data_IF_189843759944
#
_entry.id   IF_189843759944
#
_cell.length_a   1.000
_cell.length_b   1.000
_cell.length_c   1.000
_cell.angle_alpha   90.00
_cell.angle_beta   90.00
_cell.angle_gamma   90.00
#
_symmetry.space_group_name_H-M   'P 1'
#
loop_
_entity.id
_entity.type
_entity.pdbx_description
1 polymer ?
#
# COMPACT_ATOMS: atom_id res chain seq x y z
N UNK A 1 -22.27 -5.25 -21.20
CA UNK A 1 -20.74 -5.27 -20.38
C UNK A 1 -19.80 -3.99 -20.33
N UNK A 2 -19.41 -3.60 -19.19
CA UNK A 2 -18.21 -2.26 -19.64
C UNK A 2 -16.72 -2.86 -19.43
N UNK A 3 -16.23 -2.53 -20.76
CA UNK A 3 -15.04 -2.72 -20.73
C UNK A 3 -14.41 -2.48 -19.24
N UNK A 4 -13.41 -3.35 -19.29
CA UNK A 4 -12.90 -3.87 -18.18
C UNK A 4 -11.65 -2.70 -17.78
N UNK A 5 -11.54 -1.24 -17.09
CA UNK A 5 -10.46 -0.26 -17.08
C UNK A 5 -9.24 -1.04 -16.92
N UNK A 6 -9.46 -1.62 -16.00
CA UNK A 6 -8.15 -2.21 -15.44
C UNK A 6 -8.07 -4.09 -15.66
N UNK A 7 -6.83 -4.13 -16.39
CA UNK A 7 -6.68 -5.54 -16.24
C UNK A 7 -5.34 -6.07 -15.03
N UNK A 8 -5.98 -7.16 -14.33
CA UNK A 8 -4.66 -8.05 -13.60
C UNK A 8 -3.51 -8.32 -14.37
N UNK A 9 -2.38 -7.52 -14.53
CA UNK A 9 -1.22 -7.98 -14.65
C UNK A 9 -0.17 -8.39 -13.80
N UNK A 10 0.29 -10.13 -13.88
CA UNK A 10 1.16 -10.54 -12.85
C UNK A 10 2.42 -9.45 -12.85
N UNK A 11 3.11 -8.84 -11.76
CA UNK A 11 3.82 -8.03 -11.62
C UNK A 11 4.74 -8.54 -12.19
N UNK A 12 5.82 -8.06 -12.99
CA UNK A 12 7.85 -8.57 -13.89
C UNK A 12 7.73 -8.51 -12.61
N UNK A 13 9.06 -9.26 -12.25
CA UNK A 13 10.02 -8.84 -10.65
C UNK A 13 10.35 -8.20 -10.84
N UNK A 14 10.31 -7.21 -10.16
CA UNK A 14 11.85 -6.21 -9.83
C UNK A 14 12.60 -6.57 -9.47
N UNK A 15 13.39 -6.17 -10.06
CA UNK A 15 15.18 -6.86 -9.16
C UNK A 15 15.33 -5.66 -8.38
N UNK A 16 15.33 -6.25 -7.01
CA UNK A 16 15.71 -5.13 -5.91
C UNK A 16 17.28 -4.58 -5.82
N UNK A 17 17.01 -3.49 -6.07
CA UNK A 17 18.57 -2.90 -6.35
C UNK A 17 18.56 -1.57 -7.61
N UNK A 18 17.74 -1.71 -7.93
CA UNK A 18 17.20 -0.87 -9.69
C UNK A 18 16.50 0.19 -9.79
N UNK A 19 15.50 -0.32 -8.64
CA UNK A 19 14.54 1.26 -8.37
C UNK A 19 15.09 2.41 -8.28
N UNK A 20 16.25 2.66 -7.15
CA UNK A 20 17.11 3.64 -6.80
C UNK A 20 17.38 4.74 -8.01
N UNK A 21 18.32 3.91 -8.75
CA UNK A 21 18.97 4.21 -10.38
C UNK A 21 17.94 4.82 -11.32
N UNK A 22 16.52 5.04 -11.17
CA UNK A 22 15.32 5.02 -12.05
C UNK A 22 14.84 6.18 -11.52
N UNK A 23 14.87 6.93 -10.44
CA UNK A 23 13.70 7.66 -10.08
C UNK A 23 13.79 8.90 -11.00
N UNK A 24 14.54 9.62 -11.53
CA UNK A 24 14.09 10.44 -12.66
C UNK A 24 13.96 10.03 -14.09
N UNK A 25 14.15 8.47 -14.33
CA UNK A 25 13.80 7.88 -15.89
C UNK A 25 12.13 7.46 -15.84
N UNK A 26 11.66 7.16 -14.84
CA UNK A 26 10.07 6.40 -14.71
C UNK A 26 8.78 6.72 -13.57
N UNK A 27 9.48 8.28 -13.01
CA UNK A 27 8.53 9.29 -12.21
C UNK A 27 7.34 9.26 -12.81
N UNK A 28 6.31 8.50 -11.65
CA UNK A 28 4.77 8.24 -12.35
C UNK A 28 4.48 10.35 -11.59
N UNK A 29 3.28 10.39 -12.44
CA UNK A 29 2.82 11.37 -11.96
C UNK A 29 1.83 11.49 -11.12
N UNK A 30 1.57 13.00 -10.28
CA UNK A 30 0.49 12.68 -9.31
C UNK A 30 -0.71 12.88 -10.17
N UNK A 31 -1.45 12.31 -9.73
CA UNK A 31 -3.09 11.66 -10.28
C UNK A 31 -3.73 11.57 -9.12
N UNK A 32 -5.18 11.93 -8.78
CA UNK A 32 -6.12 12.13 -8.41
C UNK A 32 -6.76 10.61 -8.23
N UNK A 33 -6.92 9.84 -6.84
CA UNK A 33 -7.24 8.89 -7.28
C UNK A 33 -8.94 8.67 -6.06
N UNK A 34 -9.40 9.46 -5.65
CA UNK A 34 -10.82 9.60 -5.09
C UNK A 34 -11.22 11.03 -4.88
N UNK A 35 -12.27 11.27 -4.61
CA UNK A 35 -12.72 12.45 -4.14
C UNK A 35 -11.60 13.81 -3.05
N UNK A 36 -11.05 13.51 -2.44
CA UNK A 36 -10.22 13.63 -1.41
C UNK A 36 -8.67 13.03 -1.50
N UNK A 37 -8.42 11.75 -2.41
CA UNK A 37 -7.41 11.18 -2.43
C UNK A 37 -6.46 11.22 -3.42
N UNK A 38 -4.66 11.18 -3.31
CA UNK A 38 -3.70 11.59 -4.32
C UNK A 38 -2.81 10.95 -4.39
N UNK A 39 -2.51 9.88 -5.37
CA UNK A 39 -1.31 9.22 -5.31
C UNK A 39 -0.59 10.35 -4.93
N UNK A 40 0.82 11.04 -4.33
CA UNK A 40 2.01 12.04 -3.96
C UNK A 40 3.00 11.08 -4.33
N UNK A 41 3.48 9.85 -4.27
CA UNK A 41 4.73 8.93 -4.64
C UNK A 41 5.46 9.39 -5.40
N UNK A 42 5.52 9.30 -7.03
CA UNK A 42 6.12 10.17 -7.79
C UNK A 42 7.12 9.05 -8.12
N UNK A 43 7.24 7.56 -7.56
CA UNK A 43 8.47 6.44 -8.22
C UNK A 43 7.41 5.15 -8.75
N UNK A 44 8.01 4.97 -9.73
CA UNK A 44 7.25 4.02 -10.46
C UNK A 44 6.86 2.96 -9.92
N UNK A 45 6.90 2.69 -8.74
CA UNK A 45 6.22 0.75 -8.26
C UNK A 45 5.87 1.25 -6.93
N UNK A 46 6.45 1.95 -6.14
CA UNK A 46 5.52 2.41 -4.59
C UNK A 46 4.45 3.59 -4.73
N UNK A 47 3.12 3.32 -4.09
CA UNK A 47 2.18 4.19 -4.22
C UNK A 47 2.14 4.85 -2.88
N UNK A 48 2.22 6.51 -2.69
CA UNK A 48 2.07 7.40 -1.68
C UNK A 48 1.01 7.66 -1.54
N UNK A 49 -0.44 7.67 -0.48
CA UNK A 49 -1.57 8.17 -0.26
C UNK A 49 -1.63 9.42 0.41
N UNK A 50 -2.07 10.27 -0.15
CA UNK A 50 -2.40 11.76 0.44
C UNK A 50 -4.09 11.74 0.75
N UNK A 51 -4.65 11.86 1.92
CA UNK A 51 -6.15 12.22 2.22
C UNK A 51 -5.90 13.34 2.65
N UNK A 52 -6.53 14.75 1.99
CA UNK A 52 -6.87 15.73 2.42
C UNK A 52 -8.64 15.33 3.68
N UNK A 53 -7.97 15.60 4.84
CA UNK A 53 -9.29 15.49 5.94
C UNK A 53 -10.05 16.62 6.31
N UNK A 54 -9.64 17.64 5.57
CA UNK A 54 -10.55 18.46 6.08
C UNK A 54 -9.78 19.66 7.41
N UNK A 55 -9.09 18.79 8.05
CA UNK A 55 -8.16 19.24 9.18
C UNK A 55 -7.06 18.43 9.91
N UNK A 56 -6.24 18.47 8.35
CA UNK A 56 -4.80 18.45 8.06
C UNK A 56 -5.13 17.64 7.32
N UNK A 57 -3.66 16.66 7.14
CA UNK A 57 -3.61 15.48 6.26
C UNK A 57 -2.72 14.23 6.78
N UNK A 58 -3.56 13.00 6.13
CA UNK A 58 -3.12 11.99 6.30
C UNK A 58 -2.54 11.22 5.22
N UNK A 59 -0.97 10.60 5.08
CA UNK A 59 -0.09 9.85 4.58
C UNK A 59 -0.58 8.42 4.88
N UNK A 60 -0.48 7.32 3.76
CA UNK A 60 -0.59 6.09 3.63
C UNK A 60 0.80 5.92 3.33
N UNK A 61 1.45 5.54 3.48
CA UNK A 61 3.14 5.25 3.37
C UNK A 61 4.20 6.24 3.01
N UNK A 62 5.24 6.31 2.74
CA UNK A 62 5.76 7.27 2.65
C UNK A 62 7.20 7.26 0.91
N UNK A 63 7.04 6.09 0.79
CA UNK A 63 8.47 5.57 -0.28
C UNK A 63 9.45 5.74 0.28
N UNK A 64 10.30 5.56 -0.69
CA UNK A 64 11.96 5.56 -0.54
C UNK A 64 12.74 7.04 0.21
N UNK A 65 13.86 7.27 1.05
CA UNK A 65 14.91 7.73 1.40
C UNK A 65 14.94 8.88 0.12
N UNK A 66 15.41 8.46 -1.11
CA UNK A 66 15.83 8.68 -2.09
C UNK A 66 14.65 9.78 -2.94
N UNK A 67 13.52 9.39 -2.84
CA UNK A 67 12.60 10.30 -3.34
C UNK A 67 11.23 10.76 -2.41
N UNK A 68 10.95 11.18 -1.03
CA UNK A 68 10.66 11.96 -0.18
C UNK A 68 10.41 13.14 -0.73
N UNK A 69 11.53 13.87 -1.43
CA UNK A 69 11.36 14.95 -1.63
C UNK A 69 9.90 15.45 -3.21
N UNK A 70 10.19 14.55 -3.86
CA UNK A 70 8.69 14.17 -4.75
C UNK A 70 7.74 13.98 -4.30
N UNK A 71 7.49 13.37 -2.75
CA UNK A 71 6.57 13.39 -1.84
C UNK A 71 6.12 14.86 -1.90
N UNK A 72 7.20 15.57 -1.01
CA UNK A 72 7.15 16.82 -0.19
C UNK A 72 6.61 17.76 -1.36
N UNK A 73 6.86 17.73 -2.93
CA UNK A 73 7.04 18.50 -3.88
C UNK A 73 5.00 18.27 -4.56
N UNK A 74 5.00 17.25 -4.41
CA UNK A 74 3.95 16.97 -4.98
C UNK A 74 2.86 17.41 -3.83
N UNK A 75 2.98 17.40 -3.00
CA UNK A 75 2.44 17.83 -1.44
C UNK A 75 1.77 19.82 -1.73
N UNK A 76 3.18 20.01 -2.06
CA UNK A 76 3.00 21.82 -2.42
C UNK A 76 2.28 21.97 -3.75
N UNK A 77 2.72 21.11 -4.62
CA UNK A 77 1.97 21.20 -6.24
C UNK A 77 -0.19 21.31 -6.11
N UNK A 78 -0.27 20.59 -5.08
CA UNK A 78 -1.90 20.03 -4.71
C UNK A 78 -2.22 21.38 -3.89
N UNK A 79 -1.14 22.14 -3.23
CA UNK A 79 -1.45 23.58 -2.19
C UNK A 79 -1.55 23.33 -1.34
N UNK A 80 -1.17 22.26 -0.76
CA UNK A 80 -1.08 21.65 0.69
C UNK A 80 0.21 21.77 1.40
N UNK A 81 0.46 22.33 2.67
CA UNK A 81 1.68 22.32 3.59
C UNK A 81 2.23 20.83 4.20
N UNK A 82 2.96 20.53 3.53
CA UNK A 82 3.63 19.30 4.58
C UNK A 82 3.93 19.75 5.79
N UNK A 83 3.51 20.07 6.42
CA UNK A 83 3.32 20.50 7.80
C UNK A 83 2.11 20.37 8.73
N UNK A 84 1.33 19.76 7.39
CA UNK A 84 -0.25 19.64 7.89
C UNK A 84 -0.59 18.40 8.02
N UNK A 85 0.52 17.31 7.47
CA UNK A 85 0.45 15.82 8.30
C UNK A 85 0.38 15.75 9.80
N UNK A 86 -0.80 15.10 9.56
CA UNK A 86 -0.68 14.55 11.56
C UNK A 86 -0.86 13.36 12.01
N UNK A 87 -0.73 12.41 10.44
CA UNK A 87 -0.86 11.18 10.92
C UNK A 87 -0.59 10.28 9.48
N UNK A 88 0.77 9.58 9.69
CA UNK A 88 1.85 8.61 8.81
C UNK A 88 1.07 6.99 8.88
N UNK A 89 0.48 6.27 7.99
CA UNK A 89 -0.02 5.11 8.51
C UNK A 89 0.74 4.27 7.68
N UNK A 90 1.61 3.40 8.23
CA UNK A 90 1.86 2.42 7.00
C UNK A 90 1.94 0.87 6.96
N UNK A 91 1.70 0.75 6.05
CA UNK A 91 1.26 -0.65 5.67
C UNK A 91 1.69 -2.14 6.00
N UNK A 92 3.63 -1.85 5.97
CA UNK A 92 3.89 -2.96 6.57
C UNK A 92 5.60 -2.24 6.56
N UNK A 93 6.90 -2.64 7.37
CA UNK A 93 7.80 -2.21 7.56
C UNK A 93 9.07 -1.84 6.57
N UNK A 94 8.81 -2.54 5.11
CA UNK A 94 10.06 -2.76 4.21
C UNK A 94 10.09 -1.43 4.22
N UNK A 95 11.47 -1.04 3.29
CA UNK A 95 12.24 0.14 3.31
C UNK A 95 11.76 1.34 2.15
N UNK A 96 10.72 0.27 1.57
CA UNK A 96 10.27 0.88 -0.07
C UNK A 96 9.24 1.95 0.64
N UNK A 97 8.20 1.52 1.34
CA UNK A 97 7.27 2.15 2.64
C UNK A 97 7.30 3.22 3.52
N UNK A 98 8.74 2.83 3.77
CA UNK A 98 8.88 3.38 4.98
C UNK A 98 9.98 4.27 5.34
N UNK A 99 10.80 4.47 4.56
CA UNK A 99 12.48 5.32 4.44
C UNK A 99 12.22 6.59 3.95
N UNK A 100 10.82 6.95 4.03
CA UNK A 100 10.46 8.75 3.66
C UNK A 100 9.80 9.18 5.13
N UNK A 101 9.93 8.36 5.89
CA UNK A 101 9.28 8.58 7.48
C UNK A 101 10.00 9.87 8.12
N UNK A 102 11.33 8.97 8.46
CA UNK A 102 12.35 10.17 9.29
C UNK A 102 11.85 11.95 8.70
N UNK A 103 12.67 11.78 7.40
CA UNK A 103 12.35 13.50 7.17
C UNK A 103 11.23 13.56 7.07
N UNK A 104 9.72 12.97 6.90
CA UNK A 104 8.17 13.76 6.66
C UNK A 104 7.70 14.23 8.04
N UNK A 105 9.00 13.10 9.14
CA UNK A 105 8.23 13.61 10.71
C UNK A 105 8.97 14.76 11.27
N UNK A 106 10.12 14.61 10.55
CA UNK A 106 10.99 16.24 10.86
C UNK A 106 10.06 17.33 10.45
N UNK A 107 9.51 17.27 9.55
CA UNK A 107 8.78 18.26 8.72
C UNK A 107 7.51 18.59 9.29
N UNK A 108 7.21 17.44 10.03
CA UNK A 108 5.24 17.91 10.22
C UNK A 108 4.86 17.56 11.78
N UNK A 109 5.65 16.61 12.11
CA UNK A 109 5.53 16.37 14.04
C UNK A 109 4.24 15.09 13.97
N UNK A 110 4.21 15.07 12.69
CA UNK A 110 3.05 13.75 12.21
C UNK A 110 3.44 12.51 13.37
N UNK A 111 2.15 11.80 14.06
CA UNK A 111 2.14 10.90 14.52
C UNK A 111 2.19 9.36 13.06
N UNK A 112 3.24 8.37 13.78
CA UNK A 112 3.41 7.17 12.97
C UNK A 112 3.09 6.12 13.70
N UNK A 113 2.35 5.57 12.52
CA UNK A 113 1.17 4.23 13.06
C UNK A 113 1.73 2.93 12.07
N UNK A 114 1.69 1.58 13.03
CA UNK A 114 2.64 0.78 12.19
C UNK A 114 1.81 -0.30 13.24
N UNK A 115 1.89 -1.74 12.81
CA UNK A 115 1.62 -2.70 13.79
C UNK A 115 2.68 -3.15 14.70
N UNK A 116 2.40 -3.85 15.26
CA UNK A 116 3.05 -3.95 16.43
C UNK A 116 4.26 -5.50 16.26
N UNK A 117 3.67 -5.99 15.26
CA UNK A 117 4.56 -7.32 14.22
C UNK A 117 5.19 -6.61 13.60
N UNK A 118 4.83 -5.38 12.80
CA UNK A 118 6.31 -4.45 11.77
C UNK A 118 6.81 -4.07 12.99
N UNK A 119 6.42 -3.48 14.13
CA UNK A 119 7.31 -2.06 14.57
C UNK A 119 8.40 -3.56 15.19
N UNK A 120 8.20 -4.85 15.07
CA UNK A 120 8.74 -5.88 16.08
C UNK A 120 10.21 -5.76 14.60
N UNK A 121 9.57 -6.01 13.56
CA UNK A 121 10.60 -6.44 12.67
C UNK A 121 11.42 -5.45 12.30
N UNK A 122 11.12 -3.89 11.87
CA UNK A 122 11.57 -2.94 12.16
C UNK A 122 12.82 -2.63 12.87
N UNK A 123 12.82 -2.81 14.14
CA UNK A 123 13.37 -2.99 15.10
C UNK A 123 14.46 -3.85 15.30
N UNK A 124 13.96 -4.97 14.25
CA UNK A 124 15.24 -6.15 13.97
C UNK A 124 16.36 -5.54 12.68
N UNK A 125 15.23 -5.51 11.94
CA UNK A 125 16.46 -4.96 10.43
C UNK A 125 17.08 -3.64 10.45
N UNK A 126 16.29 -2.91 11.18
CA UNK A 126 17.22 -1.26 11.57
C UNK A 126 18.32 -1.39 12.09
N UNK A 127 18.71 -2.43 12.93
CA UNK A 127 19.91 -2.60 13.86
C UNK A 127 20.91 -3.68 12.87
N UNK A 128 20.32 -4.63 12.08
CA UNK A 128 21.08 -5.51 11.31
C UNK A 128 21.06 -5.49 9.88
N UNK A 129 22.01 -5.70 8.86
CA UNK A 129 21.81 -5.67 7.74
C UNK A 129 21.76 -6.82 7.42
N UNK A 130 20.45 -7.24 7.82
CA UNK A 130 19.85 -8.33 6.82
C UNK A 130 19.19 -8.33 5.63
N UNK A 131 19.98 -8.98 4.67
CA UNK A 131 19.11 -8.89 3.34
C UNK A 131 19.04 -7.73 2.14
N UNK A 132 19.85 -6.54 3.01
CA UNK A 132 20.35 -5.28 1.89
C UNK A 132 18.94 -4.73 2.09
N UNK A 133 17.95 -4.87 3.05
CA UNK A 133 16.75 -3.89 3.11
C UNK A 133 17.26 -3.18 4.35
N UNK A 134 17.95 -1.71 3.71
CA UNK A 134 17.73 -0.54 5.24
C UNK A 134 17.03 0.10 5.27
N UNK A 135 16.70 -0.17 6.23
CA UNK A 135 15.17 1.09 6.64
C UNK A 135 15.90 2.01 7.35
N UNK A 136 15.61 3.03 7.43
CA UNK A 136 16.10 4.29 8.13
C UNK A 136 15.09 4.43 9.59
N UNK A 137 15.94 4.68 10.58
CA UNK A 137 15.17 4.69 11.81
C UNK A 137 14.45 5.81 11.66
N UNK A 138 13.19 5.04 12.47
CA UNK A 138 12.05 6.38 12.75
C UNK A 138 11.58 5.75 14.24
N UNK A 139 10.60 6.65 15.11
CA UNK A 139 9.98 5.92 16.03
C UNK A 139 8.21 6.10 15.82
N UNK A 140 7.85 4.64 15.89
CA UNK A 140 6.36 4.54 15.57
C UNK A 140 5.74 4.76 16.94
N UNK A 141 4.39 5.97 16.98
CA UNK A 141 4.08 6.87 18.25
C UNK A 141 2.66 5.77 18.73
N UNK A 142 2.20 5.30 17.75
CA UNK A 142 0.75 4.47 18.04
C UNK A 142 0.79 2.92 16.93
N UNK A 143 -0.01 2.62 17.58
CA UNK A 143 -0.42 0.42 17.04
C UNK A 143 -1.49 0.45 16.56
N UNK A 144 -1.74 -0.40 15.70
CA UNK A 144 -3.19 -0.57 14.73
C UNK A 144 -3.85 -1.64 15.72
N UNK A 145 -5.08 -1.00 16.14
CA UNK A 145 -6.24 -2.05 16.45
C UNK A 145 -7.47 -2.39 15.46
N UNK A 146 -7.36 -3.62 15.00
CA UNK A 146 -8.90 -3.70 14.03
C UNK A 146 -9.89 -3.34 14.67
N UNK A 147 -9.94 -3.23 16.16
CA UNK A 147 -11.02 -2.78 16.56
C UNK A 147 -11.58 -1.69 16.83
N UNK A 148 -10.47 -0.73 16.08
CA UNK A 148 -10.42 0.60 16.78
C UNK A 148 -10.20 1.70 15.65
N UNK A 149 -10.67 2.35 15.03
CA UNK A 149 -11.13 3.41 13.72
C UNK A 149 -9.91 4.19 13.97
N UNK A 150 -8.84 4.78 13.05
CA UNK A 150 -8.38 5.51 12.99
C UNK A 150 -9.18 6.79 12.63
N UNK A 151 -9.45 8.47 13.34
CA UNK A 151 -10.19 9.53 12.59
C UNK A 151 -9.22 10.47 12.47
N UNK A 152 -9.71 11.25 12.00
CA UNK A 152 -9.36 12.78 11.48
C UNK A 152 -10.05 13.49 10.47
N UNK A 153 -10.71 14.32 10.56
CA UNK A 153 -11.52 14.99 10.13
C UNK A 153 -12.79 14.20 9.13
N UNK A 154 -13.19 14.31 8.27
CA UNK A 154 -13.94 13.31 7.09
C UNK A 154 -13.61 11.96 6.94
N UNK A 155 -12.37 11.66 7.36
CA UNK A 155 -11.81 9.88 7.64
C UNK A 155 -12.57 9.32 8.58
N UNK A 156 -12.92 8.13 8.51
CA UNK A 156 -12.95 7.15 9.44
C UNK A 156 -12.14 5.85 9.01
N UNK A 157 -11.17 5.51 9.13
CA UNK A 157 -10.07 4.48 8.55
C UNK A 157 -9.92 3.21 9.38
N UNK A 158 -10.87 2.13 8.94
CA UNK A 158 -10.64 0.99 9.88
C UNK A 158 -9.32 0.10 8.98
N UNK A 159 -8.81 -0.53 10.46
CA UNK A 159 -7.20 -1.20 9.74
C UNK A 159 -8.25 -2.41 9.85
N UNK A 160 -7.10 -3.72 9.27
CA UNK A 160 -6.86 -5.12 9.46
C UNK A 160 -6.19 -5.25 8.88
N UNK A 161 -5.26 -6.21 9.97
CA UNK A 161 -4.36 -7.17 10.34
C UNK A 161 -4.37 -8.28 8.77
N UNK A 162 -3.40 -7.94 7.93
CA UNK A 162 -3.62 -9.23 6.95
C UNK A 162 -2.18 -9.52 6.45
N UNK A 163 -1.33 -10.39 7.49
CA UNK A 163 0.22 -11.00 7.07
C UNK A 163 0.04 -11.66 5.90
N UNK A 164 1.32 -11.56 5.51
CA UNK A 164 2.03 -12.65 4.44
C UNK A 164 3.24 -12.30 3.74
N UNK A 165 3.02 -10.79 2.98
CA UNK A 165 4.10 -10.35 2.36
C UNK A 165 5.34 -9.70 3.55
N UNK A 166 4.72 -9.13 4.53
CA UNK A 166 5.22 -8.60 6.08
C UNK A 166 4.08 -9.27 7.25
N UNK A 167 5.08 -10.39 8.14
CA UNK A 167 3.98 -10.32 9.44
C UNK A 167 3.15 -9.23 10.12
N UNK A 168 3.42 -8.17 10.06
CA UNK A 168 2.34 -7.09 10.06
C UNK A 168 1.80 -6.26 9.05
N UNK A 169 1.78 -6.82 8.06
CA UNK A 169 0.83 -5.98 6.88
C UNK A 169 -0.37 -5.79 7.27
N UNK A 170 -0.62 -4.58 6.85
CA UNK A 170 -2.45 -3.90 7.25
C UNK A 170 -2.95 -3.23 6.66
N UNK A 171 -4.26 -3.61 6.05
CA UNK A 171 -4.98 -3.22 5.43
C UNK A 171 -6.02 -2.36 5.64
N UNK A 172 -6.19 -1.01 4.39
CA UNK A 172 -7.10 0.12 5.24
C UNK A 172 -8.20 0.44 4.08
N UNK A 173 -9.30 0.16 5.09
CA UNK A 173 -10.78 0.83 4.66
C UNK A 173 -11.27 1.99 5.05
N UNK A 174 -11.46 2.87 4.06
CA UNK A 174 -12.40 4.19 4.25
C UNK A 174 -13.34 4.76 3.14
N UNK A 175 -13.90 5.26 3.44
CA UNK A 175 -15.04 5.92 2.97
C UNK A 175 -14.94 7.53 2.15
N UNK A 176 -14.75 7.77 1.13
CA UNK A 176 -14.61 9.09 0.78
C UNK A 176 -16.11 9.41 -0.16
N UNK A 177 -16.18 10.82 0.12
CA UNK A 177 -17.26 11.46 -0.18
C UNK A 177 -17.33 12.52 -0.91
N UNK A 178 -17.51 12.85 -2.54
CA UNK A 178 -17.60 13.34 -3.13
C UNK A 178 -18.68 14.58 -2.26
N UNK A 179 -18.90 15.77 -2.37
CA UNK A 179 -19.47 16.83 -1.67
C UNK A 179 -20.16 17.13 -3.04
N UNK A 180 -19.84 17.50 -4.23
CA UNK A 180 -20.13 17.86 -5.35
C UNK A 180 -21.43 17.11 -5.79
N UNK A 181 -21.10 15.88 -5.60
CA UNK A 181 -22.90 14.65 -6.35
C UNK A 181 -23.29 14.12 -5.15
N UNK A 182 -22.62 14.06 -3.74
CA UNK A 182 -22.60 13.58 -2.71
C UNK A 182 -23.03 11.88 -3.22
N UNK A 183 -21.84 11.47 -3.65
CA UNK A 183 -21.68 10.15 -3.49
C UNK A 183 -20.56 9.99 -3.31
N UNK A 184 -20.74 8.59 -2.30
CA UNK A 184 -19.48 8.32 -1.46
C UNK A 184 -19.33 6.80 -2.17
N UNK A 185 -17.71 6.59 -2.07
CA UNK A 185 -17.25 5.51 -2.21
C UNK A 185 -16.13 4.63 -1.13
N UNK A 186 -16.68 3.71 -1.61
CA UNK A 186 -15.43 3.02 -0.20
C UNK A 186 -13.82 2.35 -1.28
N UNK A 187 -13.12 3.01 -0.38
CA UNK A 187 -11.45 2.89 -0.97
C UNK A 187 -11.04 1.71 0.21
N UNK A 188 -10.19 1.02 -0.56
CA UNK A 188 -9.17 0.30 0.40
C UNK A 188 -7.49 0.20 -0.22
N UNK A 189 -7.08 0.23 0.48
CA UNK A 189 -5.51 -0.12 0.42
C UNK A 189 -5.11 -1.19 1.04
N UNK A 190 -4.48 -2.12 0.49
CA UNK A 190 -4.26 -3.55 1.03
C UNK A 190 -2.50 -3.32 1.52
N UNK A 191 -2.02 -4.13 2.46
CA UNK A 191 -1.36 -3.60 2.86
C UNK A 191 0.28 -4.20 2.69
N UNK A 192 0.15 -5.41 1.34
CA UNK A 192 1.41 -6.12 0.81
C UNK A 192 0.76 -7.01 -0.10
N UNK A 193 1.49 -7.24 -1.19
CA UNK A 193 0.59 -8.24 -2.18
C UNK A 193 1.48 -8.69 -2.70
N UNK A 194 3.06 -8.57 -2.07
CA UNK A 194 4.02 -9.20 -3.16
C UNK A 194 4.25 -11.08 -2.52
N UNK A 195 4.09 -11.67 -3.42
CA UNK A 195 4.08 -12.80 -2.45
C UNK A 195 5.57 -13.74 -2.81
N UNK A 196 6.64 -13.13 -3.22
CA UNK A 196 7.78 -13.67 -3.28
C UNK A 196 8.21 -14.45 -1.95
N UNK A 197 8.30 -13.84 -0.92
CA UNK A 197 8.34 -14.52 0.38
C UNK A 197 7.27 -15.23 1.04
N UNK A 198 6.00 -15.68 0.47
CA UNK A 198 5.23 -16.83 0.75
C UNK A 198 5.41 -18.24 -0.07
N UNK A 199 7.12 -18.29 -0.52
CA UNK A 199 6.89 -19.25 -1.06
C UNK A 199 8.13 -20.33 -0.45
N UNK A 200 8.05 -21.62 -0.52
CA UNK A 200 8.26 -22.53 0.57
C UNK A 200 9.77 -22.44 1.21
N UNK A 201 11.26 -21.51 0.08
CA UNK A 201 12.19 -21.33 0.29
C UNK A 201 12.10 -20.09 0.96
N UNK A 202 11.28 -19.39 1.11
CA UNK A 202 11.73 -17.98 1.51
C UNK A 202 10.82 -17.10 2.55
N UNK A 203 10.18 -18.10 3.36
CA UNK A 203 9.24 -17.32 4.40
C UNK A 203 10.46 -17.18 6.26
N UNK A 204 11.12 -17.96 6.09
CA UNK A 204 11.94 -17.92 7.15
C UNK A 204 12.78 -16.34 6.70
N UNK A 205 13.03 -15.94 6.10
CA UNK A 205 13.45 -14.50 5.47
C UNK A 205 12.76 -13.71 5.99
N UNK A 206 11.22 -13.54 6.33
CA UNK A 206 10.15 -13.02 6.84
C UNK A 206 10.40 -13.19 8.72
N UNK A 207 10.82 -13.94 8.83
CA UNK A 207 10.36 -14.76 10.62
C UNK A 207 9.16 -15.60 10.62
N UNK A 208 9.00 -15.98 9.12
CA UNK A 208 7.12 -16.58 8.93
C UNK A 208 7.09 -18.07 8.94
N UNK A 209 5.77 -18.65 8.77
CA UNK A 209 6.24 -20.19 8.90
C UNK A 209 5.10 -20.48 7.75
N UNK A 210 5.03 -21.44 7.20
CA UNK A 210 4.04 -21.74 6.22
C UNK A 210 2.45 -21.75 6.17
N UNK A 211 1.89 -21.40 7.58
CA UNK A 211 0.59 -20.77 7.84
C UNK A 211 0.34 -19.13 7.45
N UNK A 212 1.71 -18.48 7.12
CA UNK A 212 1.20 -17.23 7.09
C UNK A 212 0.86 -17.51 5.61
N UNK A 213 1.52 -18.60 4.61
CA UNK A 213 1.03 -18.22 3.18
C UNK A 213 -0.52 -18.39 3.06
N UNK A 214 -0.60 -19.73 4.11
CA UNK A 214 -1.95 -20.04 4.10
C UNK A 214 -2.95 -19.05 4.41
N UNK A 215 -2.59 -18.30 5.96
CA UNK A 215 -3.62 -17.31 5.81
C UNK A 215 -3.72 -15.91 5.15
N UNK A 216 -2.91 -15.82 4.41
CA UNK A 216 -2.75 -14.74 3.31
C UNK A 216 -3.42 -14.80 2.11
N UNK A 217 -3.40 -16.65 1.91
CA UNK A 217 -4.54 -16.92 0.97
C UNK A 217 -6.16 -17.04 1.09
N UNK A 218 -6.64 -17.62 2.76
CA UNK A 218 -7.62 -17.18 3.60
C UNK A 218 -7.98 -15.43 3.41
N UNK A 219 -7.26 -14.47 4.00
CA UNK A 219 -7.08 -13.82 3.68
C UNK A 219 -7.66 -12.47 2.68
N UNK A 220 -6.70 -12.99 1.50
CA UNK A 220 -7.19 -12.52 -0.01
C UNK A 220 -8.48 -13.12 0.11
N UNK A 221 -9.18 -13.89 -0.58
CA UNK A 221 -10.51 -14.59 -0.54
C UNK A 221 -11.76 -14.15 0.18
N UNK A 222 -11.30 -13.74 1.56
CA UNK A 222 -12.27 -13.15 2.59
C UNK A 222 -12.12 -11.76 2.31
N UNK A 223 -11.49 -10.87 2.10
CA UNK A 223 -11.80 -9.54 1.54
C UNK A 223 -12.24 -8.99 0.54
N UNK A 224 -11.81 -10.08 -0.66
CA UNK A 224 -12.28 -10.40 -2.05
C UNK A 224 -13.71 -9.78 -2.29
N UNK A 225 -14.55 -10.41 -0.74
CA UNK A 225 -15.59 -10.81 -1.78
C UNK A 225 -16.07 -9.12 -0.32
N UNK A 226 -15.39 -8.49 0.19
CA UNK A 226 -16.00 -6.88 0.68
C UNK A 226 -15.71 -6.44 -0.32
N UNK A 227 -17.32 -5.36 -1.06
CA UNK A 227 -17.34 -4.39 -1.46
C UNK A 227 -16.76 -2.95 -1.82
N UNK A 228 -15.79 -2.64 -2.93
CA UNK A 228 -14.55 -1.73 -2.63
C UNK A 228 -14.78 -1.26 -4.02
N UNK A 229 -15.06 0.05 -4.21
CA UNK A 229 -15.20 0.87 -5.32
C UNK A 229 -13.75 1.33 -6.13
N UNK A 230 -13.07 1.45 -5.00
CA UNK A 230 -11.25 2.40 -5.53
C UNK A 230 -10.86 1.82 -4.94
N UNK A 231 -10.17 0.66 -5.81
CA UNK A 231 -8.42 0.21 -5.21
C UNK A 231 -7.66 0.74 -4.90
N UNK A 232 -6.93 0.67 -4.03
CA UNK A 232 -5.49 1.39 -3.71
C UNK A 232 -4.73 0.62 -3.72
N UNK A 233 -3.52 0.22 -4.73
CA UNK A 233 -2.85 -0.51 -4.67
C UNK A 233 -1.58 0.04 -3.94
N UNK A 234 -0.83 -0.99 -2.88
CA UNK A 234 0.30 -0.36 -2.61
C UNK A 234 1.63 -0.12 -3.27
N UNK A 235 1.71 -0.91 -4.50
CA UNK A 235 2.56 -0.79 -6.12
C UNK A 235 1.66 -0.85 -7.16
N UNK A 236 1.82 0.22 -8.05
CA UNK A 236 0.83 0.68 -9.20
C UNK A 236 0.92 -0.70 -9.64
N UNK A 237 2.07 -1.33 -9.92
CA UNK A 237 1.78 -2.89 -11.01
C UNK A 237 1.12 -3.73 -10.46
N UNK A 238 0.32 -3.96 -9.15
CA UNK A 238 -0.68 -4.33 -8.83
C UNK A 238 -1.92 -4.38 -8.95
N UNK A 239 -2.21 -3.22 -9.38
CA UNK A 239 -3.80 -3.12 -10.38
C UNK A 239 -3.01 -2.59 -12.01
N UNK A 240 -2.36 -2.72 -12.36
CA UNK A 240 -1.46 -2.09 -13.80
C UNK A 240 -2.15 -0.46 -13.99
N UNK A 241 -2.37 0.30 -12.42
CA UNK A 241 -2.11 1.70 -12.64
C UNK A 241 -1.13 2.27 -13.67
N UNK A 242 0.20 2.33 -13.48
CA UNK A 242 0.84 2.28 -14.46
C UNK A 242 1.12 2.47 -15.40
N UNK A 243 0.20 1.53 -16.66
CA UNK A 243 -0.24 1.21 -17.68
C UNK A 243 -1.31 2.00 -18.01
N UNK A 244 -2.36 2.59 -16.77
CA UNK A 244 -3.38 2.74 -17.18
C UNK A 244 -3.78 3.80 -16.67
N UNK A 245 -3.10 5.01 -16.49
CA UNK A 245 -3.12 6.41 -16.18
C UNK A 245 -4.18 7.12 -16.83
N UNK A 246 -5.43 8.08 -16.32
CA UNK A 246 -6.02 8.77 -17.23
C UNK A 246 -6.07 9.82 -17.77
N UNK A 247 -5.87 10.30 -18.85
CA UNK A 247 -5.29 11.79 -19.87
C UNK A 247 -5.75 12.83 -18.88
N UNK A 248 -7.17 12.93 -18.43
CA UNK A 248 -6.89 14.06 -17.11
C UNK A 248 -6.54 13.14 -15.63
N UNK A 249 -5.65 13.59 -15.12
CA UNK A 249 -5.12 12.99 -14.13
C UNK A 249 -5.55 13.46 -12.66
N UNK A 250 -6.58 14.63 -12.57
CA UNK A 250 -7.63 14.77 -11.36
C UNK A 250 -9.17 13.95 -12.01
N UNK A 251 -9.29 13.36 -12.98
CA UNK A 251 -10.35 12.60 -13.04
C UNK A 251 -9.93 11.39 -11.98
N UNK A 252 -10.47 11.37 -11.10
CA UNK A 252 -10.22 10.05 -9.76
C UNK A 252 -11.78 9.36 -10.12
N UNK A 253 -12.59 9.49 -11.22
CA UNK A 253 -13.51 8.71 -11.60
C UNK A 253 -13.19 7.68 -12.31
N UNK A 254 -11.87 7.95 -13.43
CA UNK A 254 -11.45 6.51 -13.69
C UNK A 254 -11.05 5.45 -12.97
N UNK A 255 -10.82 5.54 -11.54
CA UNK A 255 -9.91 4.85 -10.67
C UNK A 255 -11.56 3.77 -10.23
N UNK A 256 -12.62 4.29 -10.19
CA UNK A 256 -13.90 3.62 -9.94
C UNK A 256 -14.16 2.06 -10.64
N UNK A 257 -13.77 1.30 -10.04
CA UNK A 257 -13.52 -0.31 -10.54
C UNK A 257 -13.99 -1.28 -9.49
N UNK A 258 -15.62 -1.74 -9.58
CA UNK A 258 -16.16 -2.46 -8.08
C UNK A 258 -15.53 -3.77 -8.28
N UNK A 259 -14.63 -4.40 -9.64
CA UNK A 259 -14.68 -5.88 -10.01
C UNK A 259 -12.51 -5.45 -9.45
N UNK A 260 -11.95 -4.51 -9.80
CA UNK A 260 -10.77 -4.05 -9.12
C UNK A 260 -10.10 -5.19 -8.15
N UNK A 261 -10.73 -4.95 -6.93
CA UNK A 261 -10.20 -4.74 -5.71
C UNK A 261 -10.63 -6.78 -5.76
N UNK A 262 -11.58 -6.99 -5.69
CA UNK A 262 -12.13 -8.71 -5.66
C UNK A 262 -10.64 -9.23 -6.93
N UNK A 263 -10.43 -8.92 -8.17
CA UNK A 263 -9.83 -9.36 -9.32
C UNK A 263 -8.19 -9.46 -8.50
N UNK A 264 -7.85 -8.33 -7.87
CA UNK A 264 -6.61 -8.17 -7.60
C UNK A 264 -6.21 -9.29 -6.15
N UNK A 265 -7.16 -9.76 -5.36
CA UNK A 265 -6.65 -10.27 -4.26
C UNK A 265 -7.10 -11.88 -4.79
N UNK A 266 -8.38 -11.96 -5.65
CA UNK A 266 -8.47 -13.96 -6.05
C UNK A 266 -6.96 -14.22 -7.03
N UNK A 267 -6.72 -13.13 -7.84
CA UNK A 267 -5.77 -13.24 -8.55
C UNK A 267 -4.25 -13.68 -7.54
N UNK A 268 -4.08 -13.06 -6.54
CA UNK A 268 -2.90 -13.16 -5.33
C UNK A 268 -3.04 -14.19 -4.73
N UNK A 269 -4.32 -14.79 -4.12
CA UNK A 269 -4.76 -15.91 -3.62
C UNK A 269 -4.41 -17.21 -4.35
N UNK A 270 -4.71 -17.26 -5.63
CA UNK A 270 -4.45 -18.04 -7.03
C UNK A 270 -2.66 -18.29 -7.21
N UNK A 271 -2.15 -17.25 -7.25
CA UNK A 271 -0.75 -17.11 -7.34
C UNK A 271 -0.09 -18.25 -6.34
N UNK A 272 -0.67 -17.63 -5.14
CA UNK A 272 0.42 -18.56 -3.69
C UNK A 272 -0.31 -19.68 -3.51
N UNK A 273 -1.36 -20.06 -3.79
CA UNK A 273 -1.24 -21.43 -3.78
C UNK A 273 -0.61 -22.64 -5.24
N UNK A 274 -0.31 -21.99 -5.83
CA UNK A 274 0.99 -22.83 -6.77
C UNK A 274 1.96 -22.56 -6.01
N UNK A 275 2.66 -22.13 -5.38
CA UNK A 275 3.62 -22.70 -4.42
C UNK A 275 3.53 -23.87 -3.27
N UNK A 276 2.41 -24.03 -3.25
CA UNK A 276 1.96 -25.25 -2.19
C UNK A 276 0.87 -26.40 -2.72
N UNK A 277 1.61 -27.03 -4.06
CA UNK A 277 0.63 -27.92 -4.18
C UNK A 277 0.46 -29.41 -3.96
N UNK A 278 1.21 -29.51 -2.54
CA UNK A 278 0.98 -30.54 -1.30
C UNK A 278 -0.50 -30.05 -0.53
N UNK A 279 -0.85 -28.80 -0.56
CA UNK A 279 -2.05 -27.70 0.06
C UNK A 279 -3.13 -27.75 -0.55
N UNK A 280 -2.48 -27.46 -2.31
CA UNK A 280 -3.73 -26.90 -3.31
C UNK A 280 -3.69 -28.13 -4.29
N UNK A 281 -4.15 -29.56 -4.29
CA UNK A 281 -3.73 -30.32 -4.80
C UNK A 281 -4.21 -30.17 -6.56
N UNK A 282 -4.91 -29.40 -6.92
CA UNK A 282 -5.44 -28.94 -7.87
C UNK A 282 -4.13 -28.15 -8.56
N UNK A 283 -3.02 -28.38 -8.37
CA UNK A 283 -1.85 -26.91 -8.96
C UNK A 283 -0.50 -28.05 -8.77
N UNK A 284 -0.88 -29.59 -9.22
CA UNK A 284 0.02 -30.44 -8.75
C UNK A 284 0.96 -30.29 -10.30
N UNK A 285 0.25 -30.33 -11.31
CA UNK A 285 0.68 -31.01 -12.64
C UNK A 285 0.45 -29.18 -13.40
N UNK A 286 0.39 -28.05 -12.81
CA UNK A 286 0.64 -26.65 -13.93
C UNK A 286 2.43 -26.36 -13.60
#
# INVERSE_FOLDING_TARGET
MSEKKFRYVNPKPVRFGQATDRISQHSVPLYRCGPHVWNVGGQDDVCVYLLDTGEGLILIDTGYTESVFMVVHNIWKLGFNPEDIKKILLTHYHGDHVNGVASLVHISHAEVWLSREDERMHQLYSRADRHGMHTAPYTVTNFFDDNTPIVLGRFTIETKLTPGHAPGCTTFFFDDTDEETGKTYTCAVHGGLGIAYLRPDMLANQDQTEEAAHRFVRDCLELAERPVDINMPSHLNQADIDNNLPVDLNDYTWFVADYSWHDMLVNRAEAVKKFWPEVYPEYKNN
#
